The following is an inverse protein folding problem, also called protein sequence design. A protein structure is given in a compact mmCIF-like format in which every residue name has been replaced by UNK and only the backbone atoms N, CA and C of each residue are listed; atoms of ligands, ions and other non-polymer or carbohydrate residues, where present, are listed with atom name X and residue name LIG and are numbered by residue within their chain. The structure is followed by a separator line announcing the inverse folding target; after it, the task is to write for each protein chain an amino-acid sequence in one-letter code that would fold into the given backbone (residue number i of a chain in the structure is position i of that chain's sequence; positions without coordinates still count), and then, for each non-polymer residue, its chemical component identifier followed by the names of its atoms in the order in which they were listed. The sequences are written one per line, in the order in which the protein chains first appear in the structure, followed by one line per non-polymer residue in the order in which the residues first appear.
data_IF_313582570814
#
_entry.id   IF_313582570814
#
_cell.length_a   1.000
_cell.length_b   1.000
_cell.length_c   1.000
_cell.angle_alpha   90.00
_cell.angle_beta   90.00
_cell.angle_gamma   90.00
#
_symmetry.space_group_name_H-M   'P 1'
#
loop_
_entity.id
_entity.type
_entity.pdbx_description
1 polymer ?
#
# COMPACT_ATOMS: atom_id res chain seq x y z
N UNK A 1 -12.52 -24.07 5.15
CA UNK A 1 -12.30 -23.17 6.52
C UNK A 1 -12.00 -22.23 5.34
N UNK A 2 -12.69 -20.89 5.04
CA UNK A 2 -12.13 -19.97 5.08
C UNK A 2 -11.58 -18.92 6.08
N UNK A 3 -10.22 -18.69 5.32
CA UNK A 3 -9.40 -17.77 6.27
C UNK A 3 -8.94 -16.50 6.31
N UNK A 4 -9.84 -15.47 6.43
CA UNK A 4 -9.69 -13.99 6.25
C UNK A 4 -8.22 -13.68 6.40
N UNK A 5 -6.93 -13.56 5.32
CA UNK A 5 -5.86 -12.98 5.34
C UNK A 5 -5.91 -11.17 5.54
N UNK A 6 -5.53 -10.58 6.92
CA UNK A 6 -5.81 -9.31 7.18
C UNK A 6 -4.36 -8.91 7.39
N UNK A 7 -3.85 -7.92 6.55
CA UNK A 7 -2.31 -7.32 6.39
C UNK A 7 -2.53 -5.96 6.87
N UNK A 8 -1.97 -5.18 8.08
CA UNK A 8 -1.67 -4.30 8.39
C UNK A 8 -0.32 -3.66 7.63
N UNK A 9 -0.53 -2.49 6.96
CA UNK A 9 1.05 -1.25 6.50
C UNK A 9 1.14 -0.46 7.80
N UNK A 10 1.98 -0.43 7.51
CA UNK A 10 2.88 0.59 8.47
C UNK A 10 3.98 1.74 7.24
N UNK A 11 4.14 3.01 7.83
CA UNK A 11 5.31 3.51 7.56
C UNK A 11 5.54 4.70 8.67
N UNK A 12 6.98 4.47 8.98
CA UNK A 12 7.55 4.88 10.40
C UNK A 12 6.86 4.52 11.71
N UNK A 13 5.83 3.34 11.51
CA UNK A 13 5.22 3.06 12.82
C UNK A 13 3.70 3.68 12.88
N UNK A 14 3.44 4.33 11.80
CA UNK A 14 2.23 4.54 11.88
C UNK A 14 1.25 3.91 11.06
N UNK A 15 -0.06 3.76 11.34
CA UNK A 15 -0.58 2.67 10.58
C UNK A 15 -1.27 3.74 9.18
N UNK A 16 -1.19 2.95 7.98
CA UNK A 16 -2.42 3.28 7.17
C UNK A 16 -4.07 3.78 7.50
N UNK A 17 -4.74 4.60 6.70
CA UNK A 17 -5.68 4.93 7.04
C UNK A 17 -6.74 3.69 6.45
N UNK A 18 -7.17 3.36 7.76
CA UNK A 18 -8.20 1.91 6.80
C UNK A 18 -9.41 2.05 5.49
N UNK A 19 -9.66 3.76 5.41
CA UNK A 19 -10.10 3.80 4.09
C UNK A 19 -9.67 3.85 3.09
N UNK A 20 -8.10 3.46 3.13
CA UNK A 20 -7.34 3.48 1.71
C UNK A 20 -7.68 1.73 0.77
N UNK A 21 -8.36 2.04 -0.04
CA UNK A 21 -8.76 0.56 -0.87
C UNK A 21 -7.36 -0.28 -1.12
N UNK A 22 -6.76 -1.05 -0.53
CA UNK A 22 -5.69 -1.81 -1.30
C UNK A 22 -6.66 -3.21 -2.19
N UNK A 23 -5.99 -3.07 -3.25
CA UNK A 23 -6.64 -3.98 -4.01
C UNK A 23 -6.03 -5.62 -4.31
N UNK A 24 -4.08 -5.25 -3.84
CA UNK A 24 -3.23 -6.22 -3.71
C UNK A 24 -1.90 -6.26 -2.96
N UNK A 25 -1.50 -6.95 -2.47
CA UNK A 25 0.05 -6.85 -1.88
C UNK A 25 0.85 -8.24 -2.24
N UNK A 26 2.08 -8.19 -3.16
CA UNK A 26 2.95 -8.86 -3.38
C UNK A 26 4.23 -8.95 -2.99
N UNK A 27 4.55 -9.68 -2.31
CA UNK A 27 5.68 -9.62 -1.64
C UNK A 27 6.61 -10.86 -2.17
N UNK A 28 8.04 -10.48 -2.68
CA UNK A 28 8.63 -11.07 -4.28
C UNK A 28 9.91 -11.48 -2.90
N UNK A 29 10.21 -12.47 -2.96
CA UNK A 29 11.53 -12.98 -1.73
C UNK A 29 11.92 -14.07 -2.84
N UNK A 30 13.58 -13.82 -3.31
CA UNK A 30 14.09 -14.77 -4.31
C UNK A 30 15.55 -14.68 -3.56
N UNK A 31 15.79 -15.77 -4.14
CA UNK A 31 17.57 -15.86 -3.66
C UNK A 31 18.67 -14.82 -4.71
N UNK A 32 19.41 -14.63 -3.61
CA UNK A 32 20.47 -13.40 -4.42
C UNK A 32 19.87 -12.10 -4.76
N UNK A 33 18.72 -11.93 -4.53
CA UNK A 33 18.29 -10.66 -4.91
C UNK A 33 17.63 -9.98 -3.64
N UNK A 34 17.45 -8.40 -4.06
CA UNK A 34 16.66 -7.74 -1.97
C UNK A 34 15.37 -7.43 -2.64
N UNK A 35 15.19 -8.35 -1.77
CA UNK A 35 13.43 -8.88 -1.52
C UNK A 35 12.45 -7.10 -1.48
N UNK A 36 11.51 -7.28 -2.24
CA UNK A 36 10.70 -6.01 -2.83
C UNK A 36 8.94 -6.60 -2.20
N UNK A 37 8.31 -5.43 -1.92
CA UNK A 37 7.17 -5.52 -2.28
C UNK A 37 6.40 -4.36 -3.04
N UNK A 38 5.32 -4.73 -3.66
CA UNK A 38 4.35 -4.06 -4.57
C UNK A 38 3.03 -4.31 -4.06
N UNK A 39 2.70 -2.95 -4.00
CA UNK A 39 1.20 -2.80 -3.31
C UNK A 39 0.69 -2.15 -3.99
N UNK A 40 -0.74 -2.25 -4.64
CA UNK A 40 -1.43 -1.47 -5.33
C UNK A 40 -2.91 -1.47 -4.84
N UNK A 41 -3.14 0.19 -4.80
CA UNK A 41 -3.64 1.18 -4.11
C UNK A 41 -4.61 1.60 -5.16
N UNK A 42 -6.19 1.77 -4.27
CA UNK A 42 -6.83 2.39 -5.23
C UNK A 42 -7.23 4.50 -5.11
N UNK A 43 -6.58 4.74 -6.17
CA UNK A 43 -6.56 6.50 -5.24
C UNK A 43 -7.42 7.31 -6.37
N UNK A 44 -8.38 7.61 -5.70
CA UNK A 44 -9.43 8.63 -6.29
C UNK A 44 -9.57 8.51 -7.83
N UNK A 45 -10.36 9.42 -8.58
CA UNK A 45 -10.69 9.47 -9.78
C UNK A 45 -9.96 10.33 -10.69
N UNK A 46 -9.16 9.59 -11.67
CA UNK A 46 -8.84 10.43 -12.73
C UNK A 46 -8.96 11.07 -13.36
N UNK A 47 -10.65 11.89 -13.54
CA UNK A 47 -11.30 12.28 -14.70
C UNK A 47 -11.64 13.57 -13.57
N UNK A 48 -11.76 13.13 -12.28
CA UNK A 48 -11.89 14.61 -11.20
C UNK A 48 -10.44 15.36 -10.95
N UNK A 49 -9.02 14.83 -11.36
CA UNK A 49 -7.08 14.87 -10.90
C UNK A 49 -7.46 14.91 -9.17
N UNK A 50 -8.49 14.12 -8.75
CA UNK A 50 -8.34 14.14 -7.19
C UNK A 50 -7.63 13.22 -6.93
N UNK A 51 -6.06 12.73 -6.24
CA UNK A 51 -5.65 11.49 -5.86
C UNK A 51 -5.10 12.31 -4.38
N UNK A 52 -6.10 11.86 -3.59
CA UNK A 52 -6.47 12.18 -2.10
C UNK A 52 -5.02 11.04 -1.24
N UNK A 53 -5.01 10.15 -1.86
CA UNK A 53 -3.55 9.49 -1.25
C UNK A 53 -2.20 10.11 -1.57
N UNK A 54 -2.24 10.22 -2.66
CA UNK A 54 -0.91 10.69 -3.25
C UNK A 54 -0.24 12.04 -2.20
N UNK A 55 -1.50 13.14 -2.54
CA UNK A 55 -1.11 14.31 -2.02
C UNK A 55 -1.01 13.97 -0.37
N UNK A 56 -1.33 12.87 0.51
CA UNK A 56 -0.42 12.81 1.59
C UNK A 56 0.53 12.75 1.65
N UNK A 57 1.19 12.60 2.68
CA UNK A 57 2.46 12.34 3.63
C UNK A 57 3.09 11.06 3.42
N UNK A 58 2.21 10.08 4.12
CA UNK A 58 2.17 9.05 3.91
C UNK A 58 3.12 8.00 3.40
N UNK A 59 2.81 7.66 1.91
CA UNK A 59 3.06 6.90 0.95
C UNK A 59 5.03 8.02 0.27
N UNK A 60 5.21 8.89 1.13
CA UNK A 60 6.27 9.82 0.48
C UNK A 60 7.59 8.94 -0.09
N UNK A 61 8.46 8.59 -0.52
CA UNK A 61 9.44 7.87 -0.54
C UNK A 61 10.95 8.07 0.75
N UNK A 62 11.51 7.21 1.23
CA UNK A 62 12.49 7.52 2.02
C UNK A 62 11.70 7.79 3.40
N UNK A 63 10.68 7.19 3.83
CA UNK A 63 10.04 7.13 4.97
C UNK A 63 10.25 5.77 5.70
#
# INVERSE_FOLDING_TARGET
MSGVVTATILSKGKKMNPEYNVMSIDIIKEVNKIPIAQIFLLDGDAAEQEFAISNTEFFKPCK
#
